data_IF_129920964339
#
_entry.id   IF_129920964339
#
_cell.length_a   1.000
_cell.length_b   1.000
_cell.length_c   1.000
_cell.angle_alpha   90.00
_cell.angle_beta   90.00
_cell.angle_gamma   90.00
#
_symmetry.space_group_name_H-M   'P 1'
#
loop_
_entity.id
_entity.type
_entity.pdbx_description
1 polymer ?
#
# COMPACT_ATOMS: atom_id res chain seq x y z
N UNK A 1 -41.41 -10.94 -75.45
CA UNK A 1 -41.41 -12.25 -74.09
C UNK A 1 -39.94 -11.95 -73.48
N UNK A 2 -40.55 -11.81 -72.21
CA UNK A 2 -39.11 -11.65 -71.23
C UNK A 2 -38.24 -10.68 -71.57
N UNK A 3 -38.08 -9.42 -70.49
CA UNK A 3 -36.75 -8.45 -70.53
C UNK A 3 -36.15 -9.43 -69.43
N UNK A 4 -34.68 -9.66 -68.88
CA UNK A 4 -34.10 -9.88 -68.11
C UNK A 4 -33.85 -8.44 -66.78
N UNK A 5 -34.34 -9.02 -65.54
CA UNK A 5 -34.27 -8.32 -64.24
C UNK A 5 -32.68 -7.83 -64.03
N UNK A 6 -32.06 -6.66 -63.61
CA UNK A 6 -31.38 -6.41 -62.96
C UNK A 6 -31.00 -6.83 -62.21
N UNK A 7 -30.62 -7.39 -61.25
CA UNK A 7 -30.41 -7.21 -60.01
C UNK A 7 -29.03 -6.32 -59.43
N UNK A 8 -30.01 -5.38 -58.25
CA UNK A 8 -28.52 -4.21 -57.76
C UNK A 8 -28.24 -5.17 -57.00
N UNK A 9 -26.73 -5.35 -56.40
CA UNK A 9 -26.56 -6.04 -55.38
C UNK A 9 -26.05 -4.63 -54.57
N UNK A 10 -26.63 -4.45 -53.44
CA UNK A 10 -26.50 -3.62 -52.14
C UNK A 10 -25.71 -3.79 -51.26
N UNK A 11 -24.14 -3.37 -51.19
CA UNK A 11 -23.52 -3.85 -50.11
C UNK A 11 -23.52 -3.01 -48.68
N UNK A 12 -23.59 -4.39 -47.79
CA UNK A 12 -23.94 -4.29 -46.31
C UNK A 12 -22.20 -4.07 -45.88
N UNK A 13 -23.02 -2.52 -45.32
CA UNK A 13 -21.36 -1.78 -44.68
C UNK A 13 -21.41 -2.51 -43.09
N UNK A 14 -20.41 -3.37 -43.04
CA UNK A 14 -20.23 -3.37 -41.33
C UNK A 14 -19.71 -2.75 -40.54
N UNK A 15 -20.36 -2.07 -39.91
CA UNK A 15 -19.42 -0.81 -38.92
C UNK A 15 -18.54 -1.71 -38.00
N UNK A 16 -17.73 -2.05 -38.24
CA UNK A 16 -16.60 -2.37 -36.58
C UNK A 16 -16.54 -1.51 -36.28
N UNK A 17 -17.50 -1.41 -34.78
CA UNK A 17 -17.63 -0.39 -33.95
C UNK A 17 -15.64 -0.38 -33.14
N UNK A 18 -15.00 0.22 -32.82
CA UNK A 18 -13.47 0.46 -32.47
C UNK A 18 -13.81 -0.29 -31.07
N UNK A 19 -13.50 -1.57 -30.51
CA UNK A 19 -12.86 -1.88 -29.52
C UNK A 19 -11.96 -0.86 -28.81
N UNK A 20 -12.15 -0.16 -27.88
CA UNK A 20 -11.06 0.30 -27.34
C UNK A 20 -10.98 -0.23 -25.86
N UNK A 21 -9.52 -1.21 -26.29
CA UNK A 21 -8.93 -1.61 -25.92
C UNK A 21 -8.52 -0.62 -24.85
N UNK A 22 -8.81 -0.45 -23.14
CA UNK A 22 -8.37 -0.09 -22.66
C UNK A 22 -7.14 -1.12 -22.07
N UNK A 23 -5.83 -0.48 -22.24
CA UNK A 23 -4.89 -1.17 -21.53
C UNK A 23 -5.21 -1.31 -20.17
N UNK A 24 -5.32 -2.68 -19.59
CA UNK A 24 -5.91 -2.83 -18.10
C UNK A 24 -3.96 -2.49 -16.98
N UNK A 25 -4.54 -1.53 -16.34
CA UNK A 25 -3.19 -1.21 -15.40
C UNK A 25 -2.50 -2.61 -14.91
N UNK A 26 -1.03 -2.76 -15.16
CA UNK A 26 0.07 -3.59 -14.24
C UNK A 26 -0.85 -4.17 -13.25
N UNK A 27 -0.67 -5.69 -12.16
CA UNK A 27 -1.57 -5.75 -10.79
C UNK A 27 -0.85 -5.27 -10.22
N UNK A 28 0.41 -4.75 -10.20
CA UNK A 28 1.11 -4.38 -9.35
C UNK A 28 0.80 -2.52 -9.22
N UNK A 29 0.56 -1.67 -10.38
CA UNK A 29 0.01 -0.74 -10.15
C UNK A 29 -1.67 -0.81 -9.70
N UNK A 30 -2.43 -1.84 -9.58
CA UNK A 30 -3.81 -2.20 -9.07
C UNK A 30 -3.89 -1.85 -7.71
N UNK A 31 -2.70 -2.84 -6.93
CA UNK A 31 -2.49 -2.81 -5.72
C UNK A 31 -1.66 -1.55 -4.87
N UNK A 32 -0.96 -1.11 -5.90
CA UNK A 32 -0.33 0.86 -5.80
C UNK A 32 -1.41 1.62 -5.75
N UNK A 33 -2.60 1.40 -6.26
CA UNK A 33 -3.58 2.54 -6.28
C UNK A 33 -4.90 1.94 -4.93
N UNK A 34 -4.87 0.77 -4.96
CA UNK A 34 -5.29 0.22 -3.11
C UNK A 34 -5.14 0.97 -2.26
N UNK A 35 -3.31 0.90 -2.10
CA UNK A 35 -2.85 1.52 -1.03
C UNK A 35 -2.90 3.26 -1.13
N UNK A 36 -2.89 3.75 -2.15
CA UNK A 36 -2.82 4.98 -1.78
C UNK A 36 -4.63 5.58 -1.50
N UNK A 37 -5.71 4.68 -1.54
CA UNK A 37 -6.87 4.65 -1.30
C UNK A 37 -6.89 4.57 0.16
N UNK A 38 -6.53 3.14 0.92
CA UNK A 38 -6.06 3.31 2.21
C UNK A 38 -4.99 4.57 2.92
N UNK A 39 -4.33 4.92 2.53
CA UNK A 39 -3.41 6.14 2.81
C UNK A 39 -4.58 7.77 3.09
N UNK A 40 -5.51 7.70 1.92
CA UNK A 40 -6.23 8.52 2.21
C UNK A 40 -7.78 8.63 3.30
N UNK A 41 -7.63 7.37 3.21
CA UNK A 41 -9.31 7.28 4.60
C UNK A 41 -8.21 6.65 6.21
N UNK A 42 -6.72 7.04 6.25
CA UNK A 42 -6.25 6.87 7.25
C UNK A 42 -6.21 8.01 7.85
N UNK A 43 -5.60 7.97 9.74
CA UNK A 43 -4.64 9.90 9.75
C UNK A 43 -3.42 9.82 8.92
N UNK A 44 -2.82 11.10 8.53
CA UNK A 44 -1.63 11.80 8.62
C UNK A 44 -0.27 11.17 9.17
N UNK A 45 -0.14 10.25 8.52
CA UNK A 45 1.65 9.77 9.55
C UNK A 45 2.39 9.42 8.13
N UNK A 46 3.24 10.16 7.76
CA UNK A 46 3.58 10.48 6.67
C UNK A 46 5.09 9.44 6.68
N UNK A 47 5.40 9.38 7.96
CA UNK A 47 6.96 8.50 7.82
C UNK A 47 6.40 6.64 8.14
N UNK A 48 5.14 6.60 8.22
CA UNK A 48 4.57 5.35 8.63
C UNK A 48 3.92 4.92 7.17
N UNK A 49 3.29 6.07 6.37
CA UNK A 49 2.71 5.94 4.88
C UNK A 49 3.92 5.73 4.23
N UNK A 50 4.73 6.17 3.74
CA UNK A 50 6.50 6.19 3.47
C UNK A 50 6.91 5.05 3.49
N UNK A 51 6.53 4.44 4.43
CA UNK A 51 7.74 2.47 5.08
C UNK A 51 6.44 2.14 4.71
N UNK A 52 4.77 2.29 4.77
CA UNK A 52 4.48 1.29 4.00
C UNK A 52 4.12 1.53 1.99
N UNK A 53 4.17 2.38 1.77
CA UNK A 53 4.62 2.38 0.40
C UNK A 53 5.88 1.65 0.09
N UNK A 54 7.11 1.62 0.87
CA UNK A 54 8.26 0.85 0.44
C UNK A 54 7.73 -0.47 0.86
N UNK A 55 7.60 -0.94 1.55
CA UNK A 55 7.13 -2.60 2.06
C UNK A 55 6.39 -3.07 0.50
N UNK A 56 5.36 -2.50 0.37
CA UNK A 56 4.63 -3.31 -0.65
C UNK A 56 5.51 -2.72 -1.69
N UNK A 57 6.20 -1.88 -2.45
CA UNK A 57 7.13 -1.84 -3.23
C UNK A 57 8.25 -3.26 -3.46
N UNK A 58 8.63 -3.54 -2.22
CA UNK A 58 9.43 -4.53 -1.78
C UNK A 58 8.64 -5.89 -2.06
N UNK A 59 7.08 -6.14 -1.51
CA UNK A 59 7.33 -7.34 -1.48
C UNK A 59 6.88 -7.53 -3.05
N UNK A 60 6.27 -6.28 -3.59
CA UNK A 60 5.83 -6.76 -5.34
C UNK A 60 7.13 -6.59 -6.38
N UNK A 61 8.13 -6.61 -6.01
CA UNK A 61 9.20 -6.29 -6.36
C UNK A 61 9.79 -7.88 -6.69
N UNK A 62 9.99 -8.52 -4.83
CA UNK A 62 10.34 -9.66 -4.68
C UNK A 62 9.66 -11.26 -5.22
N UNK A 63 8.37 -10.77 -5.58
CA UNK A 63 7.32 -11.71 -5.72
C UNK A 63 7.48 -11.62 -7.27
N UNK A 64 8.29 -10.71 -7.97
CA UNK A 64 8.46 -10.47 -9.42
C UNK A 64 9.49 -11.42 -9.90
N UNK A 65 10.94 -10.45 -9.25
CA UNK A 65 11.81 -10.92 -9.03
C UNK A 65 12.13 -12.78 -8.85
N UNK A 66 11.74 -13.19 -7.83
CA UNK A 66 12.02 -14.64 -7.89
C UNK A 66 11.33 -15.41 -9.04
N UNK A 67 11.33 -14.91 -9.94
CA UNK A 67 10.65 -15.77 -11.24
C UNK A 67 11.33 -15.17 -12.11
N UNK A 68 12.13 -13.92 -12.29
CA UNK A 68 13.23 -13.88 -13.46
C UNK A 68 14.71 -14.56 -13.36
N UNK A 69 15.49 -14.71 -14.26
CA UNK A 69 16.08 -15.56 -14.25
C UNK A 69 17.92 -14.72 -13.75
N UNK A 70 17.50 -13.57 -13.99
CA UNK A 70 18.36 -12.26 -13.54
C UNK A 70 18.36 -11.41 -12.43
N UNK A 71 17.26 -11.00 -12.13
CA UNK A 71 16.83 -10.01 -10.84
C UNK A 71 17.44 -10.45 -9.92
N UNK A 72 17.51 -10.17 -8.18
CA UNK A 72 18.07 -10.52 -7.21
C UNK A 72 16.78 -9.65 -6.35
N UNK A 73 16.33 -10.43 -6.01
CA UNK A 73 15.19 -9.78 -4.65
C UNK A 73 15.57 -9.37 -3.44
N UNK A 74 15.02 -8.28 -3.12
CA UNK A 74 15.76 -7.35 -1.66
C UNK A 74 15.97 -8.44 -0.77
N UNK A 75 14.54 -8.52 -0.25
CA UNK A 75 14.78 -9.55 1.07
C UNK A 75 14.51 -11.37 0.94
N UNK A 76 13.97 -11.96 -0.26
CA UNK A 76 13.82 -12.69 -0.14
C UNK A 76 14.64 -13.91 -1.26
N UNK A 77 16.13 -13.57 -1.45
CA UNK A 77 17.26 -13.74 -2.06
C UNK A 77 17.17 -15.58 -2.27
N UNK A 78 16.59 -15.84 -1.07
CA UNK A 78 16.78 -17.66 -1.22
C UNK A 78 15.30 -18.14 -2.13
N UNK A 79 14.71 -17.60 -2.15
CA UNK A 79 13.05 -18.37 -3.21
C UNK A 79 13.63 -18.26 -4.44
N UNK A 80 13.36 -19.33 -4.61
CA UNK A 80 13.87 -20.13 -6.11
C UNK A 80 12.57 -20.85 -6.55
N UNK A 81 11.43 -20.46 -6.55
CA UNK A 81 10.35 -21.11 -7.00
C UNK A 81 10.84 -21.57 -8.39
N UNK A 82 9.82 -23.26 -9.00
CA UNK A 82 10.10 -23.62 -10.28
C UNK A 82 9.35 -23.00 -11.20
N UNK A 83 9.70 -22.11 -12.39
CA UNK A 83 9.09 -21.54 -12.75
C UNK A 83 7.71 -22.50 -13.92
N UNK A 84 6.42 -22.27 -14.41
CA UNK A 84 5.59 -22.89 -14.92
C UNK A 84 5.69 -22.12 -16.23
N UNK A 85 4.69 -23.06 -17.22
CA UNK A 85 4.32 -21.94 -18.27
C UNK A 85 4.33 -20.93 -18.53
N UNK A 86 3.52 -20.15 -17.59
CA UNK A 86 2.78 -19.19 -17.69
C UNK A 86 3.58 -17.90 -16.62
N UNK A 87 4.50 -17.70 -16.60
CA UNK A 87 5.45 -17.23 -15.27
C UNK A 87 4.77 -15.31 -15.36
N UNK A 88 3.99 -15.24 -16.47
CA UNK A 88 3.15 -13.99 -16.13
C UNK A 88 2.29 -14.16 -14.99
N UNK A 89 1.66 -14.93 -15.54
CA UNK A 89 0.07 -15.45 -14.63
C UNK A 89 0.80 -16.07 -13.17
N UNK A 90 1.61 -16.33 -12.96
CA UNK A 90 2.19 -16.64 -11.68
C UNK A 90 3.05 -15.84 -10.66
N UNK A 91 3.66 -14.47 -11.56
CA UNK A 91 3.93 -13.28 -11.21
C UNK A 91 2.67 -12.66 -10.31
N UNK A 92 1.83 -12.83 -11.84
CA UNK A 92 0.67 -11.52 -11.02
C UNK A 92 0.06 -12.32 -9.82
N UNK A 93 -0.12 -13.52 -9.81
CA UNK A 93 -0.51 -14.19 -8.46
C UNK A 93 -0.23 -14.09 -7.36
N UNK A 94 1.58 -14.36 -7.20
CA UNK A 94 2.56 -13.82 -5.73
C UNK A 94 2.34 -12.42 -5.77
N UNK A 95 2.74 -11.50 -6.36
CA UNK A 95 2.52 -10.43 -6.33
C UNK A 95 1.29 -9.93 -5.53
N UNK A 96 0.28 -10.39 -5.79
CA UNK A 96 -1.21 -10.17 -5.26
C UNK A 96 -1.63 -10.70 -4.24
N UNK A 97 -1.10 -12.41 -3.37
CA UNK A 97 -1.13 -12.24 -2.17
C UNK A 97 0.36 -11.79 -1.17
N UNK A 98 1.02 -11.57 -1.98
CA UNK A 98 2.30 -10.82 -1.32
C UNK A 98 1.78 -8.97 -0.55
N UNK A 99 0.75 -8.78 -1.84
CA UNK A 99 0.40 -7.11 -1.67
C UNK A 99 -0.66 -7.19 -0.82
N UNK A 100 -1.44 -8.23 -1.11
CA UNK A 100 -3.14 -8.72 0.04
C UNK A 100 -2.41 -8.41 1.64
N UNK A 101 -1.44 -9.17 2.04
CA UNK A 101 -0.99 -9.46 2.91
C UNK A 101 -0.11 -8.53 3.85
N UNK A 102 0.66 -8.10 3.06
CA UNK A 102 0.68 -6.47 3.44
C UNK A 102 0.26 -5.25 4.11
N UNK A 103 -0.66 -5.34 2.77
CA UNK A 103 -1.59 -4.17 3.01
C UNK A 103 -2.65 -4.35 4.48
N UNK A 104 -3.09 -5.79 4.57
CA UNK A 104 -4.04 -5.40 5.28
C UNK A 104 -3.49 -5.63 6.71
N UNK A 105 -2.27 -6.19 6.77
CA UNK A 105 -1.52 -5.94 8.03
C UNK A 105 -1.21 -4.42 8.31
N UNK A 106 -0.99 -3.71 7.16
CA UNK A 106 -0.76 -2.40 7.44
C UNK A 106 -1.67 -1.70 8.11
N UNK A 107 -3.31 -1.73 7.25
CA UNK A 107 -4.24 -0.81 7.23
C UNK A 107 -5.39 -1.59 8.44
N UNK A 108 -5.29 -2.71 8.51
CA UNK A 108 -6.60 -3.49 9.40
C UNK A 108 -6.98 -3.00 10.60
N UNK A 109 -5.38 -2.15 11.36
CA UNK A 109 -6.11 -1.13 12.70
C UNK A 109 -5.97 0.20 12.64
N UNK A 110 -6.37 0.51 11.71
CA UNK A 110 -6.41 2.38 11.03
C UNK A 110 -7.86 2.71 11.54
N UNK A 111 -8.08 4.03 11.30
CA UNK A 111 -9.40 4.60 11.48
C UNK A 111 -10.47 3.96 10.12
N UNK A 112 -9.28 4.11 8.72
CA UNK A 112 -10.20 3.68 7.48
C UNK A 112 -10.06 2.04 7.46
N UNK A 113 -9.66 1.41 8.50
CA UNK A 113 -9.24 0.30 7.84
C UNK A 113 -10.36 -0.95 7.65
N UNK A 114 -11.31 -1.07 8.38
CA UNK A 114 -12.41 -1.85 7.59
C UNK A 114 -12.98 -1.93 6.06
N UNK A 115 -12.84 -0.40 5.55
CA UNK A 115 -12.87 -0.29 4.17
C UNK A 115 -11.55 -0.37 3.78
N UNK A 116 -10.60 -0.30 3.91
CA UNK A 116 -9.59 -0.62 3.08
C UNK A 116 -9.63 -2.46 3.17
N UNK A 117 -9.82 -2.83 3.97
CA UNK A 117 -9.38 -4.57 3.90
C UNK A 117 -10.31 -5.19 3.22
N UNK A 118 -11.47 -4.48 3.03
CA UNK A 118 -13.00 -5.09 2.64
C UNK A 118 -12.50 -4.40 0.93
N UNK A 119 -11.81 -3.38 0.24
CA UNK A 119 -11.55 -3.05 -0.63
C UNK A 119 -9.93 -4.44 -1.30
N UNK A 120 -9.51 -4.45 -0.50
CA UNK A 120 -8.06 -5.42 -0.42
C UNK A 120 -8.68 -6.73 -1.12
N UNK A 121 -9.61 -7.75 -0.14
CA UNK A 121 -10.27 -8.23 -0.80
C UNK A 121 -10.94 -8.23 -1.81
N UNK A 122 -12.21 -7.87 -1.85
CA UNK A 122 -12.51 -7.63 -3.14
C UNK A 122 -11.33 -7.13 -4.56
N UNK A 123 -10.66 -7.10 -4.32
CA UNK A 123 -9.17 -7.04 -5.36
C UNK A 123 -8.80 -7.94 -5.46
N UNK A 124 -8.75 -9.14 -4.69
CA UNK A 124 -8.01 -10.29 -4.93
C UNK A 124 -9.09 -11.21 -5.68
N UNK A 125 -10.55 -10.92 -5.05
CA UNK A 125 -11.92 -11.57 -5.94
C UNK A 125 -11.71 -11.40 -7.50
N UNK A 126 -11.43 -9.76 -7.66
CA UNK A 126 -11.61 -9.32 -8.63
C UNK A 126 -10.90 -10.28 -9.80
N UNK A 127 -9.36 -10.49 -9.47
CA UNK A 127 -8.62 -10.66 -9.78
C UNK A 127 -8.57 -12.27 -10.24
N UNK A 128 -9.60 -13.04 -9.67
CA UNK A 128 -9.77 -14.29 -9.44
C UNK A 128 -8.98 -14.86 -8.48
N UNK A 129 -8.37 -14.51 -7.52
CA UNK A 129 -7.39 -15.41 -6.23
C UNK A 129 -8.65 -15.17 -4.98
N UNK A 130 -8.46 -16.53 -4.66
CA UNK A 130 -9.19 -16.43 -2.99
C UNK A 130 -8.48 -15.56 -1.78
N UNK A 131 -9.10 -15.03 -1.31
CA UNK A 131 -8.27 -13.90 0.09
C UNK A 131 -7.77 -14.99 1.20
N UNK A 132 -8.59 -16.47 1.31
CA UNK A 132 -8.29 -16.87 2.69
C UNK A 132 -7.35 -17.96 1.77
N UNK A 133 -6.67 -18.62 1.09
CA UNK A 133 -5.54 -18.48 0.88
C UNK A 133 -4.07 -18.43 1.02
N UNK A 134 -3.81 -18.57 2.59
CA UNK A 134 -2.46 -18.78 3.27
C UNK A 134 -1.45 -19.86 3.48
N UNK A 135 -1.57 -20.50 2.56
CA UNK A 135 -0.62 -21.66 2.73
C UNK A 135 0.82 -21.17 2.43
N UNK A 136 1.58 -21.54 2.70
CA UNK A 136 3.10 -20.91 2.89
C UNK A 136 4.15 -22.11 2.21
N UNK A 137 3.37 -23.26 2.29
CA UNK A 137 4.42 -24.85 1.25
C UNK A 137 4.19 -24.75 0.28
N UNK A 138 5.16 -25.04 -0.61
CA UNK A 138 5.61 -25.36 -1.58
C UNK A 138 5.44 -24.55 -2.94
N UNK A 139 5.56 -24.44 -3.94
CA UNK A 139 6.17 -23.34 -5.55
C UNK A 139 4.74 -22.89 -5.76
N UNK A 140 3.26 -23.37 -5.41
CA UNK A 140 2.37 -22.38 -6.12
C UNK A 140 2.64 -20.89 -5.91
N UNK A 141 2.34 -20.05 -7.42
CA UNK A 141 2.48 -18.67 -6.51
C UNK A 141 1.63 -17.71 -5.33
N UNK A 142 0.70 -18.39 -5.06
CA UNK A 142 0.21 -18.16 -3.89
C UNK A 142 1.05 -17.86 -2.69
N UNK A 143 1.75 -19.41 -2.30
CA UNK A 143 2.64 -19.74 -1.50
C UNK A 143 3.72 -19.04 -1.32
N UNK A 144 4.72 -18.84 -2.55
CA UNK A 144 5.50 -17.83 -2.65
C UNK A 144 5.41 -16.15 -1.97
N UNK A 145 3.83 -15.73 -2.64
CA UNK A 145 3.81 -14.75 -2.38
C UNK A 145 3.20 -14.43 -0.48
N UNK A 146 2.91 -15.44 -0.23
CA UNK A 146 2.50 -15.93 1.29
C UNK A 146 3.79 -15.53 1.87
N UNK A 147 4.63 -16.16 1.76
CA UNK A 147 6.14 -16.43 2.28
C UNK A 147 6.76 -14.63 2.08
N UNK A 148 6.76 -14.39 1.08
CA UNK A 148 7.50 -12.84 0.58
C UNK A 148 6.58 -11.78 1.68
N UNK A 149 5.14 -12.07 1.88
CA UNK A 149 4.39 -11.28 2.60
C UNK A 149 5.29 -11.07 4.00
N UNK A 150 4.81 -12.77 4.36
CA UNK A 150 5.63 -12.86 5.88
C UNK A 150 7.01 -12.33 6.28
N UNK A 151 8.00 -12.25 5.19
CA UNK A 151 8.80 -11.89 5.07
C UNK A 151 9.32 -10.50 5.37
N UNK A 152 8.39 -9.59 4.66
CA UNK A 152 8.27 -8.03 4.47
C UNK A 152 8.43 -7.50 5.96
N UNK A 153 6.34 -8.16 6.33
CA UNK A 153 6.04 -7.89 7.61
C UNK A 153 6.97 -8.12 8.98
N UNK A 154 7.86 -9.29 8.73
CA UNK A 154 8.87 -10.01 9.92
C UNK A 154 9.95 -8.81 10.17
N UNK A 155 10.82 -8.60 8.65
CA UNK A 155 11.57 -7.47 8.39
C UNK A 155 10.86 -5.57 8.80
N UNK A 156 9.76 -5.62 8.70
CA UNK A 156 9.54 -4.25 9.01
C UNK A 156 9.44 -4.43 10.86
N UNK A 157 8.93 -5.35 11.26
CA UNK A 157 8.52 -5.89 12.75
C UNK A 157 9.73 -5.08 13.82
N UNK A 158 11.14 -5.93 12.99
CA UNK A 158 12.50 -5.64 13.51
C UNK A 158 13.05 -4.19 13.19
N UNK A 159 12.67 -3.56 12.56
CA UNK A 159 12.60 -2.22 11.50
C UNK A 159 13.35 -1.45 12.66
N UNK A 160 13.08 -1.02 13.97
CA UNK A 160 12.98 -0.10 14.94
C UNK A 160 12.35 1.44 14.80
N UNK A 161 11.19 0.76 13.71
CA UNK A 161 9.80 1.78 14.25
C UNK A 161 8.78 1.77 14.98
N UNK A 162 9.09 1.34 15.76
CA UNK A 162 8.04 0.51 17.07
C UNK A 162 6.92 0.24 16.88
N UNK A 163 6.68 -0.19 15.79
CA UNK A 163 5.43 -1.01 14.96
C UNK A 163 4.55 -1.88 16.07
N UNK A 164 5.03 -2.51 16.82
CA UNK A 164 4.08 -3.31 18.17
C UNK A 164 3.44 -2.54 19.18
N UNK A 165 3.43 -1.06 18.95
CA UNK A 165 3.14 -0.11 19.79
C UNK A 165 2.29 1.21 19.00
N UNK A 166 2.25 0.24 18.00
CA UNK A 166 1.49 1.55 17.11
C UNK A 166 2.56 2.92 16.77
N UNK A 167 3.76 2.52 16.44
CA UNK A 167 4.88 3.56 16.41
C UNK A 167 4.81 4.90 17.21
N UNK A 168 4.53 4.42 18.86
CA UNK A 168 5.35 5.33 20.14
C UNK A 168 6.35 6.01 19.72
N UNK A 169 6.15 6.88 20.42
CA UNK A 169 7.85 7.53 21.01
C UNK A 169 8.68 7.24 22.08
N UNK A 170 9.47 5.95 21.82
CA UNK A 170 9.95 5.49 22.62
C UNK A 170 11.78 6.14 23.25
N UNK A 171 11.82 7.36 22.28
CA UNK A 171 13.00 8.17 23.07
C UNK A 171 12.67 8.96 24.19
N UNK A 172 11.90 9.34 25.09
CA UNK A 172 11.29 10.27 25.81
C UNK A 172 11.66 11.75 25.38
N UNK A 173 11.02 12.19 23.87
CA UNK A 173 11.57 13.44 23.44
C UNK A 173 10.39 14.36 24.51
N UNK A 174 10.83 15.09 24.88
CA UNK A 174 9.95 16.32 25.64
C UNK A 174 10.36 17.91 24.88
N UNK A 175 9.41 18.36 24.72
CA UNK A 175 9.92 20.08 23.82
C UNK A 175 9.95 20.77 25.83
N UNK A 176 10.95 21.70 24.89
CA UNK A 176 11.57 22.75 26.15
C UNK A 176 10.51 24.03 26.14
N UNK A 177 9.60 24.03 25.26
CA UNK A 177 8.79 24.97 25.78
C UNK A 177 6.81 24.07 26.13
N UNK A 178 6.80 25.34 26.99
CA UNK A 178 5.57 24.62 27.10
C UNK A 178 3.86 25.28 25.78
N UNK A 179 3.23 24.34 25.59
CA UNK A 179 2.28 24.56 24.67
C UNK A 179 1.70 25.81 24.52
N UNK A 180 2.08 26.82 23.31
CA UNK A 180 0.50 27.64 23.12
C UNK A 180 -0.26 27.48 22.86
N UNK A 181 -0.98 28.24 24.02
CA UNK A 181 -2.54 28.65 23.84
C UNK A 181 -2.94 29.16 22.96
N UNK A 182 -3.34 28.62 21.42
CA UNK A 182 -3.86 29.71 20.43
C UNK A 182 -5.07 30.26 20.39
N UNK A 183 -6.03 30.69 21.67
CA UNK A 183 -7.22 31.21 22.12
C UNK A 183 -6.77 32.33 22.52
N UNK A 184 -5.54 32.21 23.15
CA UNK A 184 -4.99 33.37 24.02
C UNK A 184 -4.19 34.59 23.45
N UNK A 185 -3.59 35.43 24.12
CA UNK A 185 -2.92 36.63 23.02
C UNK A 185 -1.83 36.36 23.97
N UNK A 186 -0.57 36.55 22.99
CA UNK A 186 0.78 36.50 23.29
C UNK A 186 0.90 34.67 23.93
N UNK A 187 2.54 35.13 23.69
CA UNK A 187 3.48 34.01 24.17
C UNK A 187 4.24 34.09 25.09
N UNK A 188 4.82 32.93 25.82
CA UNK A 188 5.96 33.15 26.59
C UNK A 188 6.91 31.84 25.63
N UNK A 189 8.26 31.97 25.54
CA UNK A 189 8.98 30.58 25.16
C UNK A 189 10.13 30.70 26.43
N UNK A 190 10.37 29.23 26.88
CA UNK A 190 11.98 29.38 27.50
C UNK A 190 13.00 29.08 26.53
N UNK A 191 12.99 28.39 25.28
CA UNK A 191 14.03 28.44 24.44
C UNK A 191 13.57 29.28 22.86
N UNK A 192 13.90 30.53 22.43
CA UNK A 192 13.21 30.91 21.34
C UNK A 192 13.69 29.88 19.83
N UNK A 193 15.01 29.20 20.26
CA UNK A 193 15.66 28.36 19.06
C UNK A 193 14.87 27.07 19.57
N UNK A 194 14.05 26.91 19.84
CA UNK A 194 13.69 25.14 20.48
C UNK A 194 12.07 25.22 19.64
N UNK A 195 11.36 24.51 19.10
CA UNK A 195 9.90 24.21 18.70
C UNK A 195 9.02 24.61 20.17
N UNK A 196 8.03 25.32 19.71
CA UNK A 196 6.64 25.24 21.20
C UNK A 196 5.97 24.82 20.28
N UNK A 197 5.24 23.37 20.98
CA UNK A 197 4.13 22.77 20.70
C UNK A 197 2.77 23.74 20.36
N UNK A 198 1.68 23.48 19.68
CA UNK A 198 0.53 24.48 19.54
C UNK A 198 -0.17 23.80 20.68
N UNK A 199 -1.39 24.06 21.23
CA UNK A 199 -2.41 23.85 22.30
C UNK A 199 -4.10 24.20 20.97
N UNK A 200 -4.67 23.75 20.73
CA UNK A 200 -5.38 23.56 19.63
C UNK A 200 -7.11 23.39 20.44
N UNK A 201 -8.04 23.98 20.68
CA UNK A 201 -9.28 23.58 21.06
C UNK A 201 -9.78 22.39 20.17
N UNK A 202 -9.49 22.17 18.78
CA UNK A 202 -10.55 21.37 17.68
C UNK A 202 -9.16 21.06 16.97
N UNK A 203 -9.03 19.61 16.78
CA UNK A 203 -7.81 19.01 15.73
C UNK A 203 -8.02 18.53 14.98
N UNK A 204 -8.51 18.46 13.23
CA UNK A 204 -9.20 18.11 12.06
C UNK A 204 -7.60 17.26 11.59
N UNK A 205 -7.72 16.26 10.70
CA UNK A 205 -6.73 16.04 9.94
C UNK A 205 -7.09 16.51 8.88
N UNK A 206 -6.12 16.33 7.33
CA UNK A 206 -6.55 17.48 6.14
C UNK A 206 -7.16 16.06 5.21
N UNK A 207 -7.51 15.21 5.67
CA UNK A 207 -8.72 13.99 5.20
C UNK A 207 -10.03 14.10 5.94
N UNK A 208 -10.11 15.42 6.69
CA UNK A 208 -11.37 15.60 7.92
C UNK A 208 -11.62 14.54 9.07
N UNK A 209 -10.60 13.29 9.36
CA UNK A 209 -10.33 12.49 10.88
C UNK A 209 -10.30 13.65 11.89
N UNK A 210 -11.28 14.08 12.81
CA UNK A 210 -10.49 14.49 14.55
C UNK A 210 -9.81 13.70 15.01
N UNK A 211 -9.04 14.72 15.77
CA UNK A 211 -7.71 13.77 16.13
C UNK A 211 -7.99 14.33 17.72
N UNK A 212 -8.28 13.73 18.68
CA UNK A 212 -8.64 13.83 20.07
C UNK A 212 -7.40 14.32 20.61
N UNK A 213 -6.42 14.54 20.21
CA UNK A 213 -4.71 15.14 20.84
C UNK A 213 -5.25 17.01 20.83
N UNK A 214 -5.00 17.42 21.55
CA UNK A 214 -5.12 18.59 21.62
C UNK A 214 -4.11 19.55 21.87
N UNK A 215 -2.97 18.89 21.98
CA UNK A 215 -1.55 19.76 22.02
C UNK A 215 -1.09 18.75 21.09
N UNK A 216 -0.44 19.98 19.83
CA UNK A 216 0.96 19.19 19.15
C UNK A 216 2.06 18.05 19.40
N UNK A 217 2.65 17.15 18.65
CA UNK A 217 3.45 16.58 19.45
C UNK A 217 4.61 16.41 18.71
N UNK A 218 6.03 16.05 18.72
CA UNK A 218 6.86 15.74 17.36
C UNK A 218 6.42 14.15 17.11
N UNK A 219 5.79 14.25 15.66
CA UNK A 219 6.10 13.20 15.43
C UNK A 219 7.05 12.54 14.95
N UNK A 220 6.81 11.35 15.58
CA UNK A 220 8.16 10.06 15.02
C UNK A 220 9.94 10.70 15.60
N UNK A 221 9.71 10.81 16.69
CA UNK A 221 11.51 11.34 17.29
C UNK A 221 12.11 10.10 17.08
N UNK A 222 11.29 8.99 17.38
CA UNK A 222 12.83 7.32 17.48
C UNK A 222 12.95 6.97 15.91
N UNK A 223 12.25 8.19 14.80
CA UNK A 223 12.35 7.35 13.36
C UNK A 223 13.64 7.64 12.93
N UNK A 224 14.79 8.77 13.53
CA UNK A 224 16.34 8.72 12.86
C UNK A 224 17.05 7.34 13.87
N UNK A 225 16.36 6.25 14.13
CA UNK A 225 17.00 4.63 14.69
C UNK A 225 16.51 3.38 13.56
N UNK A 226 15.19 4.15 12.75
CA UNK A 226 14.53 2.83 11.22
C UNK A 226 15.60 2.36 10.82
N UNK A 227 15.47 1.69 10.44
CA UNK A 227 16.86 0.98 9.59
C UNK A 227 16.58 1.51 8.11
N UNK A 228 17.28 2.31 7.41
CA UNK A 228 17.55 2.95 6.28
C UNK A 228 16.84 1.80 5.33
N UNK A 229 16.52 2.31 4.09
CA UNK A 229 16.26 1.21 2.83
C UNK A 229 17.21 0.97 1.73
N UNK A 230 18.37 1.89 2.02
CA UNK A 230 19.49 1.70 1.30
C UNK A 230 20.69 2.05 1.58
#
# INVERSE_FOLDING_TARGET
>A
MFRPLRFIAIPILIVTAPHVVSAQHSVARQWNDELLDAIRLDIPRPTVHSRNLFHLSVGMYDAWAVYDPVAVPFLNRTESPTPGVNVLEQRNEAISYAAYHILTARYENTPGGATSTASFRQRMMTLGYDPEVSVTVGDSPAAVGNRIAARVLAWGFDDSGDEAYNYADNTGYEPVNDPLQVELRGTEMNDPNRWQPLALDTFVSQNGIPITQKVQTFTGPHWGAVTPFA
#
